data_IF_393590220422
#
_entry.id   IF_393590220422
#
_cell.length_a   1.000
_cell.length_b   1.000
_cell.length_c   1.000
_cell.angle_alpha   90.00
_cell.angle_beta   90.00
_cell.angle_gamma   90.00
#
_symmetry.space_group_name_H-M   'P 1'
#
loop_
_entity.id
_entity.type
_entity.pdbx_description
1 polymer ?
#
# COMPACT_ATOMS: atom_id res chain seq x y z
N UNK A 1 7.72 -21.10 -28.87
CA UNK A 1 7.97 -19.61 -28.80
C UNK A 1 7.34 -19.37 -27.36
N UNK A 2 7.51 -19.43 -26.04
CA UNK A 2 7.24 -19.20 -24.79
C UNK A 2 6.88 -17.70 -24.78
N UNK A 3 5.90 -17.57 -24.36
CA UNK A 3 5.75 -16.31 -24.09
C UNK A 3 6.54 -15.41 -22.99
N UNK A 4 6.84 -14.70 -23.29
CA UNK A 4 8.00 -13.42 -22.10
C UNK A 4 6.37 -13.34 -21.43
N UNK A 5 6.52 -14.36 -19.80
CA UNK A 5 5.50 -14.40 -18.88
C UNK A 5 5.56 -12.91 -17.98
N UNK A 6 5.78 -12.16 -18.32
CA UNK A 6 5.96 -10.97 -17.38
C UNK A 6 5.68 -11.31 -15.73
N UNK A 7 6.57 -10.93 -14.82
CA UNK A 7 6.38 -11.23 -13.58
C UNK A 7 5.04 -10.76 -13.06
N UNK A 8 4.47 -11.45 -12.09
CA UNK A 8 2.84 -10.99 -12.08
C UNK A 8 3.30 -10.07 -10.71
N UNK A 9 2.77 -8.58 -10.94
CA UNK A 9 2.94 -7.68 -9.77
C UNK A 9 2.01 -8.12 -8.94
N UNK A 10 2.31 -8.29 -7.75
CA UNK A 10 1.14 -8.43 -6.55
C UNK A 10 1.11 -7.41 -5.63
N UNK A 11 0.16 -6.79 -5.10
CA UNK A 11 0.00 -5.04 -4.23
C UNK A 11 -0.92 -6.05 -3.09
N UNK A 12 0.31 -5.84 -2.05
CA UNK A 12 -0.46 -6.24 -0.92
C UNK A 12 -0.97 -4.58 -0.08
N UNK A 13 -2.18 -4.46 -0.12
CA UNK A 13 -3.19 -3.34 0.36
C UNK A 13 -3.08 -3.27 1.95
N UNK A 14 -2.44 -2.42 3.38
CA UNK A 14 -2.89 -2.40 4.45
C UNK A 14 -4.49 -2.30 4.99
N UNK A 15 -4.66 -2.42 5.74
CA UNK A 15 -6.13 -2.34 6.61
C UNK A 15 -5.90 -1.15 7.26
N UNK A 16 -4.82 -0.65 7.64
CA UNK A 16 -4.85 0.43 9.21
C UNK A 16 -3.76 1.59 8.77
N UNK A 17 -3.76 2.45 9.53
CA UNK A 17 -2.81 4.23 8.82
C UNK A 17 -1.82 3.47 10.67
N UNK A 18 -1.90 3.02 10.91
CA UNK A 18 -1.05 2.75 12.19
C UNK A 18 0.36 1.65 11.45
N UNK A 19 1.60 2.01 11.52
CA UNK A 19 2.76 1.62 11.16
C UNK A 19 2.84 0.56 12.37
N UNK A 20 3.24 -0.57 11.67
CA UNK A 20 3.58 -1.96 12.63
C UNK A 20 2.76 -2.37 13.31
N UNK A 21 1.88 -2.57 12.73
CA UNK A 21 0.50 -3.52 13.26
C UNK A 21 0.55 -4.86 12.67
N UNK A 22 0.17 -5.87 13.68
CA UNK A 22 0.29 -6.93 13.40
C UNK A 22 -0.16 -7.60 12.04
N UNK A 23 -1.54 -6.76 11.59
CA UNK A 23 -1.53 -6.96 10.15
C UNK A 23 -0.76 -6.83 9.11
N UNK A 24 0.10 -5.70 9.39
CA UNK A 24 1.16 -5.33 8.22
C UNK A 24 1.87 -6.31 8.20
N UNK A 25 2.78 -6.67 9.46
CA UNK A 25 3.67 -7.68 9.63
C UNK A 25 2.71 -9.10 8.79
N UNK A 26 1.66 -9.81 8.95
CA UNK A 26 1.17 -10.65 8.27
C UNK A 26 1.55 -10.69 6.72
N UNK A 27 0.56 -9.18 6.18
CA UNK A 27 1.03 -8.73 4.73
C UNK A 27 2.58 -9.12 4.19
N UNK A 28 3.60 -8.37 5.12
CA UNK A 28 5.10 -8.27 4.77
C UNK A 28 5.38 -9.83 4.25
N UNK A 29 4.96 -10.87 5.03
CA UNK A 29 5.06 -12.22 5.42
C UNK A 29 4.90 -13.02 4.31
N UNK A 30 3.67 -12.92 4.04
CA UNK A 30 2.74 -12.93 2.08
C UNK A 30 3.16 -13.16 1.26
N UNK A 31 3.54 -11.48 0.92
CA UNK A 31 4.41 -10.98 -0.38
C UNK A 31 5.84 -11.55 0.01
N UNK A 32 6.30 -11.52 0.96
CA UNK A 32 7.85 -12.02 0.92
C UNK A 32 7.88 -13.35 0.15
N UNK A 33 6.81 -14.32 0.48
CA UNK A 33 6.48 -15.72 -0.06
C UNK A 33 6.08 -15.95 -1.32
N UNK A 34 5.45 -14.31 -1.81
CA UNK A 34 5.13 -14.32 -3.53
C UNK A 34 6.15 -13.48 -4.25
N UNK A 35 7.00 -12.85 -3.82
CA UNK A 35 8.04 -12.75 -4.11
C UNK A 35 9.74 -13.77 -4.55
N UNK A 36 9.69 -14.81 -3.41
CA UNK A 36 10.16 -15.96 -3.79
C UNK A 36 9.47 -16.92 -4.83
N UNK A 37 8.20 -16.87 -4.93
CA UNK A 37 7.80 -17.34 -5.75
C UNK A 37 8.28 -16.94 -7.40
N UNK A 38 8.49 -15.98 -7.51
CA UNK A 38 9.34 -14.69 -8.55
C UNK A 38 8.74 -14.00 -9.11
N UNK A 39 7.55 -13.53 -8.04
CA UNK A 39 6.17 -12.17 -8.41
C UNK A 39 7.42 -10.98 -8.15
N UNK A 40 6.79 -10.02 -8.14
CA UNK A 40 7.07 -9.08 -8.37
C UNK A 40 6.12 -8.60 -6.96
N UNK A 41 6.68 -8.07 -5.82
CA UNK A 41 5.77 -7.48 -4.73
C UNK A 41 5.97 -5.62 -4.24
N UNK A 42 5.10 -5.26 -4.49
CA UNK A 42 4.33 -4.00 -3.53
C UNK A 42 3.38 -3.68 -2.33
N UNK A 43 4.26 -3.07 -0.99
CA UNK A 43 3.40 -2.98 -0.37
C UNK A 43 2.95 -1.60 -0.28
N UNK A 44 1.25 -1.14 -0.19
CA UNK A 44 1.06 -0.21 0.35
C UNK A 44 0.05 -0.39 1.71
N UNK A 45 1.29 0.15 2.50
CA UNK A 45 0.87 -0.17 3.88
C UNK A 45 0.45 0.96 4.63
N UNK A 46 0.40 1.04 6.15
CA UNK A 46 -0.05 2.44 7.10
C UNK A 46 0.65 3.49 6.86
N UNK A 47 1.60 3.46 6.30
CA UNK A 47 2.73 4.83 5.69
C UNK A 47 2.04 5.21 4.84
N UNK A 48 1.51 4.44 3.44
CA UNK A 48 1.04 4.99 2.78
C UNK A 48 -0.18 5.99 2.49
N UNK A 49 -1.33 5.05 3.40
CA UNK A 49 -2.28 5.14 3.59
C UNK A 49 -2.41 6.26 4.25
N UNK A 50 -1.52 6.70 5.34
CA UNK A 50 -1.83 7.88 5.94
C UNK A 50 -1.49 9.38 4.88
N UNK A 51 -1.09 9.18 4.02
CA UNK A 51 -0.30 9.78 2.72
C UNK A 51 -1.77 10.69 2.36
N UNK A 52 -2.65 9.79 1.95
CA UNK A 52 -4.23 9.92 1.68
C UNK A 52 -4.94 10.20 2.12
N UNK A 53 -5.63 11.47 1.43
CA UNK A 53 -7.05 12.87 2.49
C UNK A 53 -7.63 12.01 3.15
N UNK A 54 -8.06 10.53 2.08
CA UNK A 54 -9.29 9.80 2.70
C UNK A 54 -8.95 9.07 4.61
N UNK A 55 -7.90 8.85 4.37
CA UNK A 55 -7.45 8.64 5.68
C UNK A 55 -6.96 9.26 6.76
N UNK A 56 -5.99 10.22 5.93
CA UNK A 56 -5.76 11.44 6.95
C UNK A 56 -6.33 12.47 6.62
N UNK A 57 -7.23 13.08 7.08
CA UNK A 57 -8.28 14.06 7.00
C UNK A 57 -7.18 15.49 7.17
N UNK A 58 -6.10 15.27 7.98
CA UNK A 58 -5.28 16.44 8.54
C UNK A 58 -4.65 16.73 7.35
N UNK A 59 -3.88 15.90 6.38
CA UNK A 59 -3.08 15.92 5.40
C UNK A 59 -4.19 17.12 4.19
N UNK A 60 -5.59 16.34 4.28
CA UNK A 60 -6.14 17.46 2.98
C UNK A 60 -6.09 18.43 3.05
N UNK A 61 -5.01 19.19 2.23
CA UNK A 61 -5.26 20.46 2.02
C UNK A 61 -6.48 20.96 1.92
N UNK A 62 -7.41 21.59 2.96
CA UNK A 62 -8.45 22.50 2.70
C UNK A 62 -8.25 23.69 1.64
N UNK A 63 -8.62 23.65 0.34
CA UNK A 63 -8.75 25.07 -0.06
C UNK A 63 -9.14 25.77 0.51
N UNK A 64 -8.72 26.81 0.97
CA UNK A 64 -9.07 27.70 1.74
C UNK A 64 -10.42 28.45 1.23
N UNK A 65 -11.63 28.55 1.83
CA UNK A 65 -12.77 29.06 1.17
C UNK A 65 -12.90 30.48 1.90
N UNK A 66 -12.05 31.29 0.97
CA UNK A 66 -12.31 32.91 0.78
C UNK A 66 -14.02 32.95 0.81
N UNK A 67 -14.86 32.83 1.83
CA UNK A 67 -16.31 33.63 1.31
C UNK A 67 -16.58 34.90 2.24
N UNK A 68 -16.67 35.55 0.87
CA UNK A 68 -16.87 37.64 0.99
C UNK A 68 -18.03 37.56 1.50
#
# INVERSE_FOLDING_TARGET
MGSLARKPLIVGIGGTIRPNSSTEKALKVALAAAEAGGGETRLLGGEFLATLPIYNPSQAVRPRSSRS
#
